data_IF_644913265587
#
_entry.id   IF_644913265587
#
_cell.length_a   1.000
_cell.length_b   1.000
_cell.length_c   1.000
_cell.angle_alpha   90.00
_cell.angle_beta   90.00
_cell.angle_gamma   90.00
#
_symmetry.space_group_name_H-M   'P 1'
#
loop_
_entity.id
_entity.type
_entity.pdbx_description
1 polymer ?
#
# COMPACT_ATOMS: atom_id res chain seq x y z
N UNK A 1 -10.59 24.84 -18.50
CA UNK A 1 -10.74 24.35 -20.33
C UNK A 1 -11.11 23.13 -20.39
N UNK A 2 -9.28 22.34 -20.07
CA UNK A 2 -9.14 20.82 -19.70
C UNK A 2 -10.09 19.81 -18.89
N UNK A 3 -10.35 20.41 -17.83
CA UNK A 3 -11.30 19.66 -17.42
C UNK A 3 -13.01 19.59 -18.11
N UNK A 4 -12.75 21.33 -18.63
CA UNK A 4 -14.30 20.84 -19.54
C UNK A 4 -14.06 20.38 -20.38
N UNK A 5 -13.06 19.89 -21.34
CA UNK A 5 -13.11 19.21 -22.78
C UNK A 5 -13.10 17.85 -22.21
N UNK A 6 -13.02 17.28 -20.73
CA UNK A 6 -12.46 16.11 -20.67
C UNK A 6 -13.72 15.58 -20.43
N UNK A 7 -14.60 16.37 -19.31
CA UNK A 7 -16.05 16.28 -19.23
C UNK A 7 -17.41 15.91 -20.07
N UNK A 8 -16.92 17.01 -21.22
CA UNK A 8 -17.51 17.11 -22.32
C UNK A 8 -17.85 15.51 -23.15
N UNK A 9 -16.34 15.38 -23.00
CA UNK A 9 -15.72 13.58 -24.13
C UNK A 9 -16.45 12.79 -22.97
N UNK A 10 -17.40 12.94 -21.90
CA UNK A 10 -18.00 11.74 -21.31
C UNK A 10 -16.98 11.12 -20.18
N UNK A 11 -15.94 11.76 -19.78
CA UNK A 11 -14.48 11.07 -18.92
C UNK A 11 -15.62 11.27 -17.52
N UNK A 12 -16.02 9.99 -16.73
CA UNK A 12 -15.77 9.95 -15.61
C UNK A 12 -14.64 9.44 -14.66
N UNK A 13 -14.55 10.54 -13.92
CA UNK A 13 -13.68 10.78 -12.79
C UNK A 13 -14.31 10.02 -11.81
N UNK A 14 -13.92 8.72 -11.07
CA UNK A 14 -14.28 8.14 -9.60
C UNK A 14 -13.90 8.34 -8.68
N UNK A 15 -12.46 8.50 -8.81
CA UNK A 15 -11.24 8.61 -7.74
C UNK A 15 -9.92 9.15 -8.00
N UNK A 16 -8.91 10.08 -7.93
CA UNK A 16 -7.73 10.27 -8.00
C UNK A 16 -7.12 9.87 -7.15
N UNK A 17 -5.40 9.41 -7.06
CA UNK A 17 -4.32 9.43 -6.13
C UNK A 17 -3.55 10.61 -6.18
N UNK A 18 -3.19 11.81 -5.79
CA UNK A 18 -2.43 12.62 -5.70
C UNK A 18 -1.43 13.10 -4.21
N UNK A 19 -0.46 13.77 -4.13
CA UNK A 19 -0.47 14.76 -3.08
C UNK A 19 -1.68 15.02 -2.36
N UNK A 20 -1.06 15.18 -1.13
CA UNK A 20 -2.74 15.85 -0.63
C UNK A 20 -2.90 17.79 -0.76
N UNK A 21 -2.29 18.09 -0.88
CA UNK A 21 -2.37 19.23 -1.59
C UNK A 21 -3.03 20.03 -2.65
N UNK A 22 -2.68 19.05 -3.84
CA UNK A 22 -2.96 19.21 -4.90
C UNK A 22 -4.25 18.70 -5.03
N UNK A 23 -4.99 17.37 -4.44
CA UNK A 23 -5.93 16.88 -3.94
C UNK A 23 -6.88 18.23 -3.13
N UNK A 24 -6.97 18.82 -2.51
CA UNK A 24 -8.14 19.54 -2.46
C UNK A 24 -7.64 20.72 -3.13
N UNK A 25 -6.95 21.14 -4.01
CA UNK A 25 -7.16 22.40 -5.06
C UNK A 25 -8.04 21.55 -5.92
N UNK A 26 -8.14 20.66 -6.37
CA UNK A 26 -8.90 19.45 -7.52
C UNK A 26 -9.93 19.75 -6.51
N UNK A 27 -10.58 19.45 -5.81
CA UNK A 27 -11.56 19.62 -5.07
C UNK A 27 -12.39 20.62 -5.73
N UNK A 28 -12.11 21.83 -5.09
CA UNK A 28 -12.40 22.98 -5.11
C UNK A 28 -12.49 23.55 -6.64
N UNK A 29 -11.84 23.17 -7.71
CA UNK A 29 -11.88 23.08 -8.89
C UNK A 29 -12.63 22.01 -9.63
N UNK A 30 -13.24 20.81 -8.59
CA UNK A 30 -13.97 19.58 -9.39
C UNK A 30 -15.70 20.14 -8.93
N UNK A 31 -15.88 21.14 -7.99
CA UNK A 31 -17.01 21.45 -7.48
C UNK A 31 -17.94 22.20 -7.99
N UNK A 32 -17.33 23.24 -9.03
CA UNK A 32 -17.89 23.67 -10.00
C UNK A 32 -18.97 23.25 -11.41
N UNK A 33 -18.46 21.98 -12.05
CA UNK A 33 -18.58 20.54 -12.68
C UNK A 33 -19.84 19.85 -11.79
N UNK A 34 -20.18 20.42 -10.39
CA UNK A 34 -21.01 19.55 -9.77
C UNK A 34 -20.57 17.94 -9.38
N UNK A 35 -19.04 17.99 -9.46
CA UNK A 35 -18.55 16.47 -9.05
C UNK A 35 -17.42 16.98 -7.50
N UNK A 36 -18.39 16.73 -6.64
CA UNK A 36 -17.51 16.81 -5.51
C UNK A 36 -16.83 15.00 -4.45
N UNK A 37 -15.77 15.26 -4.43
CA UNK A 37 -14.81 14.64 -3.62
C UNK A 37 -14.69 14.62 -2.21
N UNK A 38 -13.88 13.65 -1.87
CA UNK A 38 -13.57 13.63 -0.16
C UNK A 38 -12.24 12.55 -0.55
N UNK A 39 -11.61 13.22 0.48
CA UNK A 39 -10.42 12.24 1.34
C UNK A 39 -10.76 11.11 1.84
N UNK A 40 -10.84 9.92 1.31
CA UNK A 40 -11.00 8.83 1.50
C UNK A 40 -10.20 7.69 2.21
N UNK A 41 -8.73 7.82 1.82
CA UNK A 41 -7.65 7.82 2.32
C UNK A 41 -6.52 8.62 2.63
N UNK A 42 -5.92 8.99 3.73
CA UNK A 42 -4.99 9.89 3.90
C UNK A 42 -3.75 9.21 4.64
N UNK A 43 -2.74 9.25 3.89
CA UNK A 43 -1.42 8.46 3.51
C UNK A 43 0.33 9.30 3.29
N UNK A 44 0.80 8.74 4.06
CA UNK A 44 2.20 9.11 3.69
C UNK A 44 2.98 8.38 2.85
N UNK A 45 3.72 8.98 1.81
CA UNK A 45 4.53 8.37 0.73
C UNK A 45 5.89 8.17 2.28
N UNK A 46 6.35 7.35 2.00
CA UNK A 46 7.59 6.86 2.68
C UNK A 46 8.96 6.55 2.39
N UNK A 47 10.12 6.99 2.34
CA UNK A 47 11.38 5.98 2.00
C UNK A 47 12.46 5.62 3.05
N UNK A 48 12.73 4.65 2.87
CA UNK A 48 14.01 4.32 3.81
C UNK A 48 15.19 4.20 2.64
N UNK A 49 16.48 4.34 2.69
CA UNK A 49 17.56 4.12 2.10
C UNK A 49 18.86 3.77 3.22
N UNK A 50 18.87 3.20 4.34
CA UNK A 50 20.08 2.19 4.83
C UNK A 50 19.09 1.13 5.95
N UNK A 51 20.34 0.29 5.91
CA UNK A 51 19.91 -0.87 6.64
C UNK A 51 20.13 -0.39 8.38
N UNK A 52 18.72 -0.63 9.23
CA UNK A 52 18.95 -0.31 10.54
C UNK A 52 19.11 -1.35 11.25
N UNK A 53 18.65 -2.60 11.15
CA UNK A 53 19.32 -4.34 11.93
C UNK A 53 19.33 -4.70 10.82
N UNK A 54 19.95 -6.32 11.24
CA UNK A 54 20.32 -7.31 9.97
C UNK A 54 19.13 -7.89 9.66
N UNK A 55 18.81 -8.59 8.63
CA UNK A 55 17.55 -9.35 7.97
C UNK A 55 17.25 -10.58 9.66
N UNK A 56 15.68 -11.30 9.59
CA UNK A 56 15.55 -12.01 10.20
C UNK A 56 15.98 -13.20 9.28
N UNK A 57 16.67 -14.58 9.47
CA UNK A 57 16.73 -15.81 8.83
C UNK A 57 15.50 -16.15 8.96
N UNK A 58 14.36 -16.26 9.69
CA UNK A 58 13.18 -17.06 9.62
C UNK A 58 12.25 -16.40 8.55
N UNK A 59 12.72 -15.38 7.65
CA UNK A 59 11.72 -14.72 6.36
C UNK A 59 12.31 -15.35 4.80
N UNK A 60 11.31 -15.81 4.46
CA UNK A 60 11.56 -16.59 3.45
C UNK A 60 10.89 -16.06 2.01
N UNK A 61 11.50 -16.12 0.95
CA UNK A 61 10.52 -16.03 -0.56
C UNK A 61 9.32 -17.00 -0.42
N UNK A 62 8.31 -16.74 -1.20
CA UNK A 62 7.56 -17.64 -1.44
C UNK A 62 7.63 -18.22 -2.30
N UNK A 63 6.62 -19.64 -2.73
CA UNK A 63 6.88 -20.72 -3.64
C UNK A 63 5.40 -21.18 -3.82
N UNK A 64 5.54 -21.55 -5.15
CA UNK A 64 4.52 -22.63 -5.82
C UNK A 64 3.19 -22.61 -4.47
N UNK A 65 3.50 -23.03 -3.83
CA UNK A 65 2.32 -23.63 -2.72
C UNK A 65 1.88 -22.78 -2.00
N UNK A 66 1.92 -21.70 -1.85
CA UNK A 66 1.60 -20.89 -0.63
C UNK A 66 0.69 -19.14 -1.43
N UNK A 67 0.30 -19.54 -2.78
CA UNK A 67 -0.24 -18.43 -3.84
C UNK A 67 -2.14 -18.82 -2.95
N UNK A 68 -2.72 -19.68 -2.25
CA UNK A 68 -3.95 -19.65 -1.85
C UNK A 68 -3.95 -19.25 -0.46
N UNK A 69 -2.93 -19.21 0.70
CA UNK A 69 -2.64 -18.42 1.77
C UNK A 69 -2.29 -17.21 1.46
N UNK A 70 -1.06 -16.68 0.34
CA UNK A 70 -1.06 -15.35 0.42
C UNK A 70 -2.23 -14.49 -0.36
N UNK A 71 -3.25 -15.69 -1.29
CA UNK A 71 -4.18 -14.67 -1.46
C UNK A 71 -5.43 -14.20 -0.42
N UNK A 72 -5.43 -15.68 0.21
CA UNK A 72 -6.61 -15.24 2.05
C UNK A 72 -5.77 -13.75 2.55
N UNK A 73 -4.50 -14.12 2.86
CA UNK A 73 -3.97 -12.70 3.38
C UNK A 73 -4.21 -11.15 2.27
N UNK A 74 -4.51 -11.57 0.99
CA UNK A 74 -4.53 -10.08 0.25
C UNK A 74 -5.60 -9.72 0.69
N UNK A 75 -6.72 -10.57 0.33
CA UNK A 75 -8.09 -10.46 0.34
C UNK A 75 -8.70 -9.57 1.78
N UNK A 76 -8.07 -10.12 2.93
CA UNK A 76 -7.77 -9.85 4.52
C UNK A 76 -7.35 -7.87 4.38
N UNK A 77 -6.35 -7.84 3.82
CA UNK A 77 -5.33 -6.79 3.86
C UNK A 77 -6.38 -5.88 3.11
N UNK A 78 -6.89 -6.05 1.66
CA UNK A 78 -7.92 -5.27 1.06
C UNK A 78 -9.00 -4.89 1.81
N UNK A 79 -9.78 -5.82 2.55
CA UNK A 79 -11.22 -5.57 3.63
C UNK A 79 -10.67 -4.50 4.87
N UNK A 80 -9.26 -5.09 5.36
CA UNK A 80 -8.73 -4.43 6.43
C UNK A 80 -8.09 -2.51 6.55
N UNK A 81 -8.12 -2.65 4.91
CA UNK A 81 -7.36 -0.89 4.70
C UNK A 81 -8.94 -0.22 3.70
N UNK A 82 -9.77 -0.76 3.72
CA UNK A 82 -11.15 -0.32 2.72
C UNK A 82 -10.76 0.01 1.71
N UNK A 83 -9.88 -0.71 0.67
CA UNK A 83 -9.65 -0.68 -0.34
C UNK A 83 -11.21 -0.97 -0.76
N UNK A 84 -11.39 -0.54 -2.35
CA UNK A 84 -12.04 -0.33 -3.13
C UNK A 84 -11.72 -1.70 -4.64
N UNK A 85 -10.86 -1.86 -4.71
CA UNK A 85 -10.85 -3.17 -5.74
C UNK A 85 -10.38 -4.46 -4.86
N UNK A 86 -11.59 -5.46 -5.58
CA UNK A 86 -10.99 -6.56 -4.75
C UNK A 86 -9.55 -7.54 -5.89
N UNK A 87 -9.17 -8.00 -4.93
CA UNK A 87 -7.97 -8.89 -5.35
C UNK A 87 -8.35 -9.67 -6.30
N UNK A 88 -7.66 -10.08 -7.37
CA UNK A 88 -7.84 -11.47 -8.36
C UNK A 88 -6.76 -12.28 -8.29
N UNK A 89 -6.90 -13.56 -7.69
CA UNK A 89 -5.97 -15.14 -7.19
C UNK A 89 -4.86 -15.16 -8.69
N UNK A 90 -4.99 -15.29 -10.38
CA UNK A 90 -4.22 -15.51 -10.97
C UNK A 90 -3.10 -14.15 -11.33
N UNK A 91 -3.21 -12.87 -11.08
CA UNK A 91 -1.91 -12.04 -11.14
C UNK A 91 -0.78 -12.51 -9.75
N UNK A 92 -1.72 -12.94 -9.34
CA UNK A 92 -1.02 -13.18 -7.77
C UNK A 92 0.48 -14.57 -7.71
N UNK A 93 -0.45 -15.12 -8.99
CA UNK A 93 0.55 -16.68 -9.22
C UNK A 93 1.96 -16.27 -10.16
N UNK A 94 2.04 -15.09 -10.82
CA UNK A 94 3.09 -14.19 -11.82
C UNK A 94 3.98 -13.82 -10.81
N UNK A 95 3.94 -13.15 -9.21
CA UNK A 95 4.39 -12.45 -8.81
C UNK A 95 4.70 -13.01 -7.35
N UNK A 96 4.51 -14.74 -7.26
CA UNK A 96 5.06 -15.08 -6.24
C UNK A 96 6.29 -15.13 -5.30
N UNK A 97 6.95 -15.44 -6.26
CA UNK A 97 8.65 -14.98 -6.18
C UNK A 97 8.67 -13.22 -5.22
N UNK A 98 8.24 -12.38 -5.76
CA UNK A 98 8.16 -11.06 -5.08
C UNK A 98 7.53 -11.19 -3.45
N UNK A 99 7.06 -11.91 -2.56
CA UNK A 99 6.22 -11.61 -1.70
C UNK A 99 8.16 -12.71 -1.03
N UNK A 100 7.58 -11.41 0.24
CA UNK A 100 8.57 -12.01 1.55
C UNK A 100 7.54 -12.56 2.71
N UNK A 101 7.77 -13.72 3.20
CA UNK A 101 6.62 -14.68 4.05
C UNK A 101 7.51 -14.63 5.76
N UNK A 102 6.75 -15.18 6.77
CA UNK A 102 7.46 -15.64 7.61
C UNK A 102 6.04 -16.15 8.31
N UNK A 103 6.22 -18.11 8.35
CA UNK A 103 5.27 -18.83 9.22
C UNK A 103 5.15 -18.82 10.36
N UNK A 104 4.33 -19.17 11.48
CA UNK A 104 4.18 -19.99 12.45
C UNK A 104 3.45 -20.68 12.32
N UNK A 105 3.16 -21.79 13.45
CA UNK A 105 2.70 -22.99 13.44
C UNK A 105 2.41 -23.66 11.66
N UNK A 106 3.07 -23.87 11.32
CA UNK A 106 3.19 -23.68 9.73
C UNK A 106 2.11 -23.18 8.67
N UNK A 107 1.83 -22.01 9.11
CA UNK A 107 0.86 -21.12 8.03
C UNK A 107 2.07 -19.83 8.30
N UNK A 108 1.43 -19.13 6.84
CA UNK A 108 2.04 -17.95 6.73
C UNK A 108 1.08 -16.83 7.57
N UNK A 109 1.98 -15.89 8.68
CA UNK A 109 1.58 -15.24 9.76
C UNK A 109 1.71 -13.66 9.27
N UNK A 110 2.89 -13.59 7.90
CA UNK A 110 3.23 -12.39 8.02
C UNK A 110 3.74 -12.39 6.34
N UNK A 111 3.53 -11.47 5.90
CA UNK A 111 3.72 -10.62 4.31
C UNK A 111 4.19 -9.77 4.04
N UNK A 112 4.80 -9.49 3.10
CA UNK A 112 5.56 -8.21 2.11
C UNK A 112 5.45 -8.19 0.92
N UNK A 113 5.08 -7.54 0.14
CA UNK A 113 5.32 -7.69 -1.75
C UNK A 113 6.02 -6.54 -1.88
N UNK A 114 7.50 -6.98 -2.65
CA UNK A 114 8.27 -6.33 -3.20
C UNK A 114 7.67 -6.01 -4.49
N UNK A 115 7.36 -4.37 -5.12
CA UNK A 115 6.86 -4.28 -6.44
C UNK A 115 7.68 -3.49 -7.06
N UNK A 116 7.38 -3.33 -8.19
CA UNK A 116 8.20 -2.27 -9.32
C UNK A 116 7.60 -1.09 -8.69
N UNK A 117 8.10 0.03 -8.83
CA UNK A 117 7.63 1.47 -8.80
C UNK A 117 8.18 2.63 -10.11
N UNK A 118 9.69 2.52 -9.73
CA UNK A 118 10.42 2.56 -10.73
C UNK A 118 11.45 2.20 -11.20
N UNK A 119 12.22 2.38 -12.29
CA UNK A 119 13.56 2.13 -12.45
C UNK A 119 14.58 1.93 -11.37
N UNK A 120 14.38 2.99 -10.50
CA UNK A 120 15.38 3.05 -9.30
C UNK A 120 14.67 2.68 -7.87
N UNK A 121 13.64 2.55 -8.03
CA UNK A 121 12.91 2.73 -6.58
C UNK A 121 12.06 1.20 -6.42
N UNK A 122 12.34 0.46 -5.70
CA UNK A 122 10.87 -0.95 -5.05
C UNK A 122 10.46 -0.43 -4.09
N UNK A 123 8.96 -0.75 -4.56
CA UNK A 123 8.02 -0.60 -3.28
C UNK A 123 7.72 -1.49 -2.66
N UNK A 124 7.37 -1.39 -1.36
CA UNK A 124 6.68 -2.80 0.09
C UNK A 124 5.28 -2.18 -0.60
N UNK A 125 4.59 -3.60 -0.66
CA UNK A 125 3.01 -3.45 -0.99
C UNK A 125 2.33 -4.38 0.21
N UNK A 126 1.30 -4.62 0.39
CA UNK A 126 0.40 -5.73 0.83
C UNK A 126 1.71 -6.33 1.89
N UNK A 127 1.58 -5.02 2.62
CA UNK A 127 2.24 -5.76 4.49
C UNK A 127 1.26 -6.12 5.29
N UNK A 128 0.98 -7.12 5.44
CA UNK A 128 -0.10 -7.72 6.09
C UNK A 128 0.38 -9.01 7.55
N UNK A 129 0.36 -9.08 8.44
CA UNK A 129 -0.23 -9.67 9.62
C UNK A 129 -1.46 -9.97 9.68
N UNK A 130 -1.45 -11.47 10.12
CA UNK A 130 -2.98 -12.25 10.57
C UNK A 130 -3.33 -11.69 11.86
N UNK A 131 -4.23 -11.11 12.11
CA UNK A 131 -4.72 -10.57 13.22
C UNK A 131 -4.72 -11.15 14.85
N UNK A 132 -4.42 -12.61 14.82
CA UNK A 132 -4.35 -13.47 16.21
C UNK A 132 -2.85 -13.60 16.21
N UNK A 133 -2.04 -12.86 15.26
CA UNK A 133 -0.36 -12.93 15.11
C UNK A 133 0.30 -11.66 15.42
N UNK A 134 -0.65 -10.77 15.45
CA UNK A 134 -0.29 -9.57 15.81
C UNK A 134 0.10 -8.91 16.70
N UNK A 135 1.07 -8.23 16.78
CA UNK A 135 1.85 -7.75 18.39
C UNK A 135 3.20 -8.51 18.76
N UNK A 136 3.64 -9.16 17.86
CA UNK A 136 4.60 -10.47 18.16
C UNK A 136 6.12 -10.00 17.43
N UNK A 137 5.92 -9.01 16.48
CA UNK A 137 7.04 -8.36 16.35
C UNK A 137 7.13 -8.89 14.43
N UNK A 138 6.12 -9.73 13.97
CA UNK A 138 6.11 -10.41 12.76
C UNK A 138 6.50 -9.48 11.57
N UNK A 139 5.46 -8.37 11.36
CA UNK A 139 5.82 -7.35 10.38
C UNK A 139 7.25 -6.83 10.29
N UNK A 140 7.73 -6.56 11.84
CA UNK A 140 8.84 -5.66 11.48
C UNK A 140 9.89 -6.88 11.03
N UNK A 141 9.89 -8.20 11.02
CA UNK A 141 10.96 -9.07 10.76
C UNK A 141 10.62 -9.38 9.00
N UNK A 142 9.22 -9.46 8.95
CA UNK A 142 9.05 -9.42 7.07
C UNK A 142 9.19 -8.08 6.51
N UNK A 143 9.10 -6.68 7.01
CA UNK A 143 9.24 -5.78 6.07
C UNK A 143 10.89 -5.49 6.04
N UNK A 144 11.57 -5.48 7.57
CA UNK A 144 12.98 -5.11 7.53
C UNK A 144 14.08 -6.11 6.37
N UNK A 145 13.65 -7.27 6.72
CA UNK A 145 13.93 -8.25 5.37
C UNK A 145 13.56 -7.74 4.21
N UNK A 146 12.47 -7.63 3.34
CA UNK A 146 12.68 -7.05 2.22
C UNK A 146 13.00 -5.78 2.32
N UNK A 147 13.16 -5.00 3.01
CA UNK A 147 14.06 -3.65 2.91
C UNK A 147 15.21 -3.65 2.56
N UNK A 148 16.18 -4.52 3.74
CA UNK A 148 17.30 -4.57 3.53
C UNK A 148 17.73 -5.96 2.32
N UNK A 149 17.10 -6.62 1.27
CA UNK A 149 16.79 -6.97 0.28
C UNK A 149 17.16 -6.08 -1.16
N UNK A 150 15.93 -5.05 -1.01
CA UNK A 150 15.85 -4.07 -1.93
C UNK A 150 17.27 -3.52 -2.12
N UNK A 151 17.70 -2.58 -0.33
CA UNK A 151 18.52 -2.11 -0.60
C UNK A 151 19.97 -2.53 -0.88
N UNK A 152 20.19 -3.82 -0.32
CA UNK A 152 21.57 -4.30 -1.44
C UNK A 152 21.31 -4.37 -2.94
N UNK A 153 20.18 -4.67 -3.57
CA UNK A 153 20.60 -4.50 -5.15
C UNK A 153 20.50 -2.97 -5.35
N UNK A 154 21.08 -1.93 -4.36
CA UNK A 154 20.99 -0.62 -5.01
C UNK A 154 20.16 0.27 -5.11
N UNK A 155 18.63 -0.67 -4.74
CA UNK A 155 17.56 0.43 -4.68
C UNK A 155 16.81 1.33 -3.39
N UNK A 156 15.96 2.11 -4.39
CA UNK A 156 15.40 2.73 -2.46
C UNK A 156 13.96 2.19 -2.23
N UNK A 157 13.78 2.04 -1.10
CA UNK A 157 12.84 1.36 -0.68
C UNK A 157 11.34 2.33 -0.51
N UNK A 158 10.29 2.24 -0.98
CA UNK A 158 9.35 2.95 -0.82
C UNK A 158 8.45 2.41 -0.33
N UNK A 159 7.33 2.86 0.44
CA UNK A 159 5.70 2.72 0.70
C UNK A 159 4.76 3.86 0.90
N UNK A 160 3.62 3.39 1.34
CA UNK A 160 2.71 3.79 1.63
C UNK A 160 2.07 4.01 2.78
N UNK A 161 1.66 4.69 3.88
CA UNK A 161 0.73 4.48 5.10
C UNK A 161 -0.24 5.31 5.28
N UNK A 162 -1.22 4.80 5.51
CA UNK A 162 -2.76 5.37 5.97
C UNK A 162 -2.44 6.06 7.69
N UNK A 163 -2.10 7.34 7.15
CA UNK A 163 -1.64 7.91 8.54
C UNK A 163 -2.74 7.78 9.81
N UNK A 164 -4.30 7.17 9.61
CA UNK A 164 -4.93 6.61 10.61
C UNK A 164 -4.84 5.08 11.20
N UNK A 165 -3.68 4.68 11.25
CA UNK A 165 -2.73 3.21 11.37
C UNK A 165 -1.72 3.71 12.24
N UNK A 166 -1.73 4.48 13.36
CA UNK A 166 -0.39 4.85 13.86
C UNK A 166 0.63 3.86 14.18
N UNK A 167 0.31 2.05 14.40
CA UNK A 167 0.89 0.98 14.95
C UNK A 167 2.22 0.92 13.56
N UNK A 168 1.55 0.72 12.68
CA UNK A 168 2.32 0.59 11.22
C UNK A 168 3.19 1.66 10.56
N UNK A 169 2.65 3.14 11.11
CA UNK A 169 3.24 4.38 10.95
C UNK A 169 4.65 4.03 12.07
N UNK A 170 4.93 3.99 13.02
CA UNK A 170 5.63 3.60 14.10
C UNK A 170 6.59 2.56 14.12
N UNK A 171 5.96 1.36 13.25
CA UNK A 171 7.04 0.78 13.06
C UNK A 171 7.80 0.83 11.83
N UNK A 172 7.58 1.53 10.64
CA UNK A 172 8.08 2.30 9.68
C UNK A 172 9.17 2.97 9.96
N UNK A 173 8.66 3.98 10.89
CA UNK A 173 9.75 4.66 11.33
C UNK A 173 10.41 4.00 12.08
N UNK A 174 10.64 3.40 13.02
CA UNK A 174 11.71 2.09 13.55
C UNK A 174 12.50 1.70 12.65
N UNK A 175 12.40 0.94 11.93
CA UNK A 175 12.93 0.56 10.58
C UNK A 175 13.68 1.46 9.85
N UNK A 176 13.56 3.16 10.12
CA UNK A 176 14.34 4.22 9.17
C UNK A 176 14.18 4.57 8.01
N UNK A 177 12.70 4.32 7.61
CA UNK A 177 11.59 4.80 6.85
C UNK A 177 11.42 6.37 7.16
N UNK A 178 11.63 7.80 6.05
CA UNK A 178 11.43 8.73 6.76
C UNK A 178 10.54 9.44 5.30
N UNK A 179 9.59 10.09 6.01
CA UNK A 179 8.27 10.41 5.59
C UNK A 179 8.65 11.42 4.47
N UNK A 180 8.17 11.02 3.27
CA UNK A 180 8.81 12.24 2.10
C UNK A 180 7.45 13.70 1.90
N UNK A 181 6.18 12.82 1.53
CA UNK A 181 5.11 13.96 1.30
C UNK A 181 4.08 13.55 1.68
N UNK A 182 3.11 13.76 2.02
CA UNK A 182 1.40 13.50 1.86
C UNK A 182 1.03 13.02 1.03
N UNK A 183 -0.07 12.15 0.70
CA UNK A 183 -0.84 11.75 -0.53
C UNK A 183 -2.57 11.16 -0.13
N UNK A 184 -3.24 11.71 -0.86
CA UNK A 184 -5.01 11.02 -0.35
C UNK A 184 -5.73 10.61 -1.97
N UNK A 185 -6.29 9.67 -1.77
CA UNK A 185 -6.99 9.07 -2.15
C UNK A 185 -8.46 9.86 -2.63
N UNK A 186 -8.82 10.43 -2.84
CA UNK A 186 -9.80 11.18 -3.35
C UNK A 186 -11.14 10.48 -4.21
N UNK A 187 -12.25 10.16 -3.69
CA UNK A 187 -13.11 9.64 -3.78
C UNK A 187 -14.51 10.08 -3.87
N UNK A 188 -14.92 10.28 -5.54
CA UNK A 188 -16.42 10.93 -5.78
C UNK A 188 -17.48 10.97 -4.76
N UNK A 189 -17.97 11.72 -3.98
CA UNK A 189 -19.34 11.29 -3.59
C UNK A 189 -20.53 11.65 -4.20
N UNK A 190 -20.92 10.91 -4.84
CA UNK A 190 -22.46 10.90 -5.45
C UNK A 190 -23.40 11.70 -4.84
N UNK A 191 -23.94 12.97 -5.06
CA UNK A 191 -24.77 13.43 -4.49
C UNK A 191 -26.05 12.67 -4.76
N UNK A 192 -26.83 11.39 -3.48
CA UNK A 192 -28.05 11.36 -3.42
C UNK A 192 -28.86 11.96 -3.38
N UNK A 193 -29.91 12.14 -4.26
CA UNK A 193 -30.97 13.15 -3.91
C UNK A 193 -31.74 12.31 -2.78
N UNK A 194 -31.95 13.08 -2.11
CA UNK A 194 -33.19 12.74 -1.01
C UNK A 194 -32.54 12.04 0.37
N UNK A 195 -31.96 12.85 1.69
CA UNK A 195 -32.27 12.91 2.99
C UNK A 195 -32.94 13.93 3.67
#
# INVERSE_FOLDING_TARGET
ELLQFLFDGGCELKNYLCASELGYVMQRELEPYGRRYEEALAMDFMEARTVTEPSAPEVETAGKGDLDEIFACAQRFVADCGLLDKPEKEPFRKVLDSFRILRADGKIVSMARIAPATQDDLRLVLVYTRDEYRGRGYARKVVNSAKNEILAAGKRVTLNVDRKKPVSYHLYLSLGFERMFSQGEFRRVDNRPGS
#
